data_IF_238056650249
#
_entry.id   IF_238056650249
#
_cell.length_a   1.000
_cell.length_b   1.000
_cell.length_c   1.000
_cell.angle_alpha   90.00
_cell.angle_beta   90.00
_cell.angle_gamma   90.00
#
_symmetry.space_group_name_H-M   'P 1'
#
loop_
_entity.id
_entity.type
_entity.pdbx_description
1 polymer ?
#
# COMPACT_ATOMS: atom_id res chain seq x y z
N UNK A 1 6.36 9.18 -14.58
CA UNK A 1 5.26 9.32 -14.21
C UNK A 1 4.23 9.09 -13.27
N UNK A 2 2.94 9.49 -13.10
CA UNK A 2 2.08 8.72 -11.56
C UNK A 2 2.24 7.13 -12.33
N UNK A 3 1.75 7.04 -13.65
CA UNK A 3 1.55 5.45 -13.94
C UNK A 3 2.36 4.62 -13.88
N UNK A 4 3.85 4.97 -13.59
CA UNK A 4 5.46 4.28 -13.63
C UNK A 4 5.28 3.58 -12.24
N UNK A 5 4.86 4.60 -10.99
CA UNK A 5 4.72 4.45 -9.38
C UNK A 5 4.09 3.21 -9.28
N UNK A 6 2.46 3.57 -9.66
CA UNK A 6 1.91 2.32 -9.70
C UNK A 6 1.86 1.22 -10.35
N UNK A 7 2.69 1.00 -11.13
CA UNK A 7 2.74 0.06 -11.85
C UNK A 7 3.80 -0.57 -11.05
N UNK A 8 5.00 -0.16 -10.42
CA UNK A 8 6.31 -0.62 -9.52
C UNK A 8 5.62 -1.21 -8.39
N UNK A 9 4.37 -0.49 -7.95
CA UNK A 9 4.31 -1.10 -6.90
C UNK A 9 3.84 -1.82 -6.52
N UNK A 10 2.24 -1.89 -7.74
CA UNK A 10 1.79 -3.00 -7.93
C UNK A 10 2.11 -4.51 -8.04
N UNK A 11 3.51 -4.19 -9.24
CA UNK A 11 4.63 -5.50 -9.32
C UNK A 11 5.26 -5.96 -8.03
N UNK A 12 5.66 -4.87 -6.79
CA UNK A 12 6.06 -5.69 -5.89
C UNK A 12 5.16 -6.14 -4.90
N UNK A 13 4.01 -5.48 -4.24
CA UNK A 13 3.32 -5.58 -3.28
C UNK A 13 1.79 -6.68 -3.62
N UNK A 14 1.89 -6.98 -4.76
CA UNK A 14 1.21 -8.05 -5.45
C UNK A 14 1.60 -9.37 -4.94
N UNK A 15 2.66 -9.77 -4.66
CA UNK A 15 3.56 -10.67 -4.12
C UNK A 15 2.91 -10.69 -2.74
N UNK A 16 2.59 -11.55 -1.97
CA UNK A 16 2.44 -11.71 -0.50
C UNK A 16 3.22 -11.75 0.49
N UNK A 17 4.73 -12.74 0.07
CA UNK A 17 5.40 -12.12 1.01
C UNK A 17 5.93 -10.61 1.28
N UNK A 18 6.08 -9.85 0.36
CA UNK A 18 6.16 -8.61 0.17
C UNK A 18 5.12 -7.35 0.89
N UNK A 19 4.04 -7.63 0.49
CA UNK A 19 2.80 -6.99 1.43
C UNK A 19 2.75 -7.48 2.89
N UNK A 20 3.20 -8.68 3.41
CA UNK A 20 3.34 -9.23 4.41
C UNK A 20 4.02 -8.41 5.40
N UNK A 21 5.16 -7.67 4.53
CA UNK A 21 6.05 -7.08 5.75
C UNK A 21 5.58 -5.37 5.42
N UNK A 22 5.16 -5.08 4.81
CA UNK A 22 4.10 -4.04 4.13
C UNK A 22 2.70 -3.85 5.61
N UNK A 23 2.38 -4.86 5.43
CA UNK A 23 1.14 -5.07 6.48
C UNK A 23 1.92 -4.92 8.56
N UNK A 24 3.06 -5.62 8.80
CA UNK A 24 3.21 -5.58 9.40
C UNK A 24 4.19 -4.16 10.34
N UNK A 25 4.37 -3.50 9.18
CA UNK A 25 4.80 -2.16 9.47
C UNK A 25 3.80 -0.86 9.79
N UNK A 26 2.53 -1.17 9.41
CA UNK A 26 1.59 -0.09 9.12
C UNK A 26 0.24 -0.85 10.55
N UNK A 27 0.28 -1.72 10.17
CA UNK A 27 -1.09 -2.45 11.21
C UNK A 27 -0.38 -2.32 13.08
N UNK A 28 -0.87 -1.94 14.01
CA UNK A 28 -0.61 -2.63 15.23
C UNK A 28 -0.43 -3.56 15.48
N UNK A 29 1.22 -3.91 16.51
CA UNK A 29 1.77 -5.41 16.90
C UNK A 29 0.28 -6.16 17.77
N UNK A 30 -0.80 -5.51 18.14
CA UNK A 30 -1.49 -6.13 18.49
C UNK A 30 -2.52 -6.88 17.82
N UNK A 31 -2.66 -6.04 16.76
CA UNK A 31 -3.29 -6.91 15.33
C UNK A 31 -2.87 -7.85 14.39
N UNK A 32 -1.07 -7.75 14.08
CA UNK A 32 -0.44 -8.61 13.60
C UNK A 32 -0.40 -10.04 14.43
N UNK A 33 -0.07 -9.81 15.48
CA UNK A 33 0.04 -10.86 16.11
C UNK A 33 -0.81 -12.14 16.22
N UNK A 34 -2.00 -11.36 15.80
CA UNK A 34 -3.51 -12.34 15.46
C UNK A 34 -3.85 -13.29 14.27
N UNK A 35 -2.36 -12.45 13.34
CA UNK A 35 -3.04 -12.87 11.62
C UNK A 35 -1.74 -13.66 11.34
N UNK A 36 -2.38 -14.83 10.68
CA UNK A 36 -1.35 -15.59 9.47
C UNK A 36 -0.88 -15.44 8.54
N UNK A 37 -0.06 -14.48 8.88
CA UNK A 37 0.69 -13.66 7.44
C UNK A 37 1.44 -14.70 6.40
N UNK A 38 1.65 -16.10 7.20
CA UNK A 38 2.19 -16.65 5.78
C UNK A 38 1.13 -17.30 5.07
N UNK A 39 -0.41 -17.13 5.52
CA UNK A 39 -1.46 -17.90 4.62
C UNK A 39 -1.75 -16.35 3.88
N UNK A 40 -1.09 -15.32 4.13
CA UNK A 40 -1.59 -13.70 3.45
C UNK A 40 -2.01 -14.28 2.05
N UNK A 41 -2.93 -14.42 1.53
CA UNK A 41 -3.74 -14.55 0.07
C UNK A 41 -3.82 -13.15 -0.90
N UNK A 42 -3.56 -13.12 -1.74
CA UNK A 42 -3.91 -11.74 -2.81
C UNK A 42 -5.31 -12.05 -3.60
N UNK A 43 -6.41 -11.37 -2.96
CA UNK A 43 -7.49 -11.71 -3.87
C UNK A 43 -7.72 -11.53 -5.51
N UNK A 44 -8.14 -12.13 -6.12
CA UNK A 44 -8.27 -11.94 -7.74
C UNK A 44 -9.10 -10.96 -7.78
N UNK A 45 -8.71 -9.89 -8.95
CA UNK A 45 -9.35 -8.22 -9.41
C UNK A 45 -11.20 -8.51 -9.79
N UNK A 46 -11.60 -9.62 -10.08
CA UNK A 46 -12.99 -10.11 -10.22
C UNK A 46 -13.63 -10.24 -8.97
N UNK A 47 -12.74 -10.18 -7.15
CA UNK A 47 -13.25 -10.77 -6.25
C UNK A 47 -14.74 -9.36 -6.31
N UNK A 48 -14.16 -8.46 -6.32
CA UNK A 48 -15.29 -7.11 -6.37
C UNK A 48 -15.75 -7.41 -7.35
N UNK A 49 -16.83 -6.89 -8.04
CA UNK A 49 -18.11 -7.65 -8.83
C UNK A 49 -17.63 -6.01 -10.21
N UNK A 50 -18.09 -6.07 -11.24
CA UNK A 50 -17.63 -4.96 -13.06
C UNK A 50 -18.06 -3.71 -12.37
N UNK A 51 -18.57 -3.14 -11.44
CA UNK A 51 -19.14 -1.76 -11.54
C UNK A 51 -17.75 -1.17 -10.46
N UNK A 52 -16.96 -1.71 -10.13
CA UNK A 52 -15.55 -1.44 -9.43
C UNK A 52 -14.31 -1.50 -10.11
N UNK A 53 -14.54 -2.64 -11.53
CA UNK A 53 -13.43 -3.13 -12.49
C UNK A 53 -12.96 -2.21 -13.45
N UNK A 54 -13.13 -0.91 -13.29
CA UNK A 54 -12.79 0.74 -14.02
C UNK A 54 -11.58 0.80 -13.56
N UNK A 55 -11.65 0.14 -11.98
CA UNK A 55 -10.02 1.01 -10.68
C UNK A 55 -9.42 -0.08 -10.49
N UNK A 56 -8.91 -0.41 -11.19
CA UNK A 56 -7.74 -2.14 -11.28
C UNK A 56 -6.66 -1.59 -10.24
N UNK A 57 -6.32 -0.66 -9.53
CA UNK A 57 -5.52 0.16 -8.43
C UNK A 57 -4.96 -0.54 -7.40
N UNK A 58 -6.26 -1.11 -7.09
CA UNK A 58 -6.17 -1.57 -5.41
C UNK A 58 -5.61 -3.10 -5.27
N UNK A 59 -4.81 -3.29 -4.39
CA UNK A 59 -4.34 -4.82 -4.26
C UNK A 59 -5.24 -5.16 -2.70
N UNK A 60 -6.28 -6.22 -3.05
CA UNK A 60 -7.47 -6.83 -2.03
C UNK A 60 -6.60 -8.04 -1.59
N UNK A 61 -5.80 -8.27 -0.11
CA UNK A 61 -5.50 -9.51 0.21
C UNK A 61 -6.76 -9.59 1.49
N UNK A 62 -6.69 -11.53 1.74
CA UNK A 62 -7.23 -12.29 2.95
C UNK A 62 -6.04 -12.61 3.55
N UNK A 63 -6.58 -12.18 5.28
CA UNK A 63 -5.59 -13.19 5.81
C UNK A 63 -6.47 -13.84 7.11
N UNK A 64 -5.73 -15.37 7.07
CA UNK A 64 -6.36 -16.19 8.62
C UNK A 64 -6.20 -14.81 9.87
N UNK A 65 -7.95 -15.45 10.75
CA UNK A 65 -7.30 -14.62 12.24
C UNK A 65 -7.50 -15.55 13.05
N UNK A 66 -6.18 -16.26 13.53
CA UNK A 66 -5.90 -17.13 14.47
C UNK A 66 -6.65 -17.47 15.15
N UNK A 67 -6.95 -18.55 15.51
CA UNK A 67 -7.79 -18.89 16.72
C UNK A 67 -9.47 -18.69 16.04
N UNK A 68 -9.59 -18.36 15.02
CA UNK A 68 -11.05 -18.52 14.69
C UNK A 68 -11.21 -18.23 13.17
N UNK A 69 -12.40 -18.86 12.96
CA UNK A 69 -12.79 -19.34 11.44
C UNK A 69 -13.19 -18.13 10.52
N UNK A 70 -12.49 -17.35 10.33
CA UNK A 70 -12.39 -16.30 9.51
C UNK A 70 -11.31 -15.50 9.04
N UNK A 71 -11.11 -14.49 8.38
CA UNK A 71 -10.31 -13.53 7.54
C UNK A 71 -10.66 -12.34 7.85
N UNK A 72 -9.15 -11.54 8.37
CA UNK A 72 -9.12 -9.90 7.93
C UNK A 72 -8.41 -9.78 6.37
N UNK A 73 -9.79 -8.37 6.12
CA UNK A 73 -9.34 -7.93 4.83
C UNK A 73 -8.76 -6.93 4.49
N UNK A 74 -7.82 -6.79 4.00
CA UNK A 74 -6.50 -5.54 4.15
C UNK A 74 -6.48 -5.02 2.68
N UNK A 75 -7.24 -3.95 2.25
CA UNK A 75 -6.97 -3.35 1.03
C UNK A 75 -5.85 -2.82 0.97
N UNK A 76 -4.83 -2.37 0.17
CA UNK A 76 -3.51 -1.72 -0.18
C UNK A 76 -3.83 -1.07 -1.43
N UNK A 77 -3.97 0.19 -1.51
CA UNK A 77 -3.89 1.54 -2.25
C UNK A 77 -2.13 2.16 -2.25
N UNK A 78 -2.13 2.47 -3.83
CA UNK A 78 -0.88 3.47 -3.57
C UNK A 78 -1.15 5.17 -4.50
N UNK A 79 -1.02 6.22 -3.61
CA UNK A 79 -1.02 7.15 -3.95
C UNK A 79 0.07 8.19 -4.15
N UNK A 80 0.57 8.68 -5.28
CA UNK A 80 1.36 9.82 -5.76
C UNK A 80 0.69 11.09 -5.41
N UNK A 81 -0.35 11.03 -4.85
CA UNK A 81 -0.64 12.76 -4.16
C UNK A 81 -2.08 12.24 -3.59
N UNK A 82 -2.79 13.35 -2.88
CA UNK A 82 -3.87 13.36 -1.72
C UNK A 82 -4.93 13.11 -2.90
N UNK A 83 -5.72 12.54 -2.89
CA UNK A 83 -7.36 11.93 -3.41
C UNK A 83 -8.14 12.37 -2.47
N UNK A 84 -9.14 13.63 -2.78
CA UNK A 84 -9.92 14.23 -1.79
C UNK A 84 -10.69 13.85 -1.33
N UNK A 85 -11.25 12.28 -2.39
CA UNK A 85 -12.31 11.34 -2.13
C UNK A 85 -11.88 9.75 -1.84
N UNK A 86 -10.53 9.93 -0.72
CA UNK A 86 -10.16 8.52 -0.71
C UNK A 86 -11.17 7.83 0.43
N UNK A 87 -11.36 8.32 1.44
CA UNK A 87 -12.62 7.40 2.08
C UNK A 87 -13.59 6.86 1.49
N UNK A 88 -14.28 7.97 0.85
CA UNK A 88 -15.39 7.74 0.09
C UNK A 88 -15.00 6.34 -1.46
N UNK A 89 -13.90 6.28 -1.79
CA UNK A 89 -13.19 5.11 -2.37
C UNK A 89 -12.85 3.98 -1.61
N UNK A 90 -12.17 4.15 -0.62
CA UNK A 90 -12.52 2.91 0.11
C UNK A 90 -13.76 2.23 0.84
N UNK A 91 -14.83 3.22 1.52
CA UNK A 91 -15.94 2.75 1.54
C UNK A 91 -16.77 1.88 0.20
N UNK A 92 -16.69 2.76 -0.68
CA UNK A 92 -17.54 2.04 -2.32
C UNK A 92 -16.63 0.14 -2.43
N UNK A 93 -15.38 0.53 -2.01
CA UNK A 93 -14.81 -0.79 -2.10
C UNK A 93 -15.27 -2.22 -0.97
N UNK A 94 -15.44 -1.73 0.16
CA UNK A 94 -15.83 -2.13 1.34
C UNK A 94 -16.88 -2.50 0.85
N UNK A 95 -17.39 -1.75 0.78
CA UNK A 95 -18.88 -2.29 0.62
C UNK A 95 -19.19 -3.82 -0.95
N UNK A 96 -18.59 -3.04 -1.95
CA UNK A 96 -18.47 -3.95 -3.31
C UNK A 96 -17.58 -5.47 -2.44
N UNK A 97 -16.57 -5.10 -1.85
CA UNK A 97 -16.08 -6.47 -1.27
C UNK A 97 -17.33 -7.75 -0.38
N UNK A 98 -18.08 -6.60 0.44
CA UNK A 98 -19.06 -7.38 1.18
C UNK A 98 -20.15 -7.45 0.52
N UNK A 99 -20.86 -7.23 -0.56
CA UNK A 99 -21.88 -7.48 -1.32
C UNK A 99 -21.10 -9.26 -2.04
N UNK A 100 -19.94 -8.81 -2.24
CA UNK A 100 -18.99 -9.96 -3.16
C UNK A 100 -19.90 -11.43 -2.63
N UNK A 101 -18.94 -11.07 -1.17
CA UNK A 101 -18.84 -12.36 -0.24
C UNK A 101 -20.38 -12.81 0.28
N UNK A 102 -21.59 -11.98 0.18
CA UNK A 102 -22.64 -12.25 0.79
C UNK A 102 -23.21 -12.87 -0.51
N UNK A 103 -23.31 -12.46 -1.68
CA UNK A 103 -23.60 -13.37 -3.27
C UNK A 103 -22.94 -15.00 -3.44
N UNK A 104 -21.76 -14.75 -2.95
CA UNK A 104 -21.09 -16.28 -2.83
C UNK A 104 -21.15 -17.01 -1.44
N UNK A 105 -21.62 -16.40 -0.39
CA UNK A 105 -21.81 -16.88 0.57
C UNK A 105 -23.09 -16.56 0.86
N UNK A 106 -24.84 -16.95 0.45
CA UNK A 106 -26.24 -16.97 0.98
C UNK A 106 -26.26 -16.92 2.06
N UNK A 107 -26.02 -17.46 3.03
CA UNK A 107 -26.17 -18.00 4.39
C UNK A 107 -25.14 -17.38 5.16
N UNK A 108 -24.13 -16.41 4.55
CA UNK A 108 -23.54 -15.45 5.72
C UNK A 108 -24.54 -14.49 6.13
N UNK A 109 -24.44 -14.36 7.50
CA UNK A 109 -25.37 -13.04 8.30
C UNK A 109 -24.41 -12.16 8.71
N UNK A 110 -23.61 -12.28 8.88
CA UNK A 110 -22.00 -11.03 9.44
C UNK A 110 -21.20 -10.76 8.19
N UNK A 111 -20.29 -9.71 8.60
CA UNK A 111 -19.34 -8.69 7.94
C UNK A 111 -18.41 -8.96 8.02
N UNK A 112 -17.26 -9.76 7.10
CA UNK A 112 -15.83 -9.71 8.07
C UNK A 112 -15.01 -8.39 7.74
N UNK A 113 -13.95 -7.95 8.61
CA UNK A 113 -13.53 -6.83 8.82
C UNK A 113 -12.65 -6.70 7.36
N UNK A 114 -13.06 -5.14 6.91
CA UNK A 114 -12.45 -4.87 5.62
C UNK A 114 -11.28 -3.63 6.04
N UNK A 115 -9.91 -3.72 6.63
CA UNK A 115 -8.92 -2.53 6.53
C UNK A 115 -8.61 -1.96 5.46
N UNK A 116 -8.04 -0.62 5.54
CA UNK A 116 -7.52 -0.01 4.26
C UNK A 116 -6.21 0.57 4.57
N UNK A 117 -4.74 0.22 4.07
CA UNK A 117 -3.64 0.51 4.18
C UNK A 117 -3.22 1.68 2.67
N UNK A 118 -3.18 2.60 3.03
CA UNK A 118 -3.04 3.74 2.19
C UNK A 118 -1.20 4.15 2.09
N UNK A 119 -0.36 3.50 1.10
CA UNK A 119 1.23 4.06 0.65
C UNK A 119 1.14 5.30 -0.27
N UNK A 120 1.11 6.34 0.73
CA UNK A 120 1.64 7.72 -0.28
C UNK A 120 2.78 8.06 -0.36
N UNK A 121 2.96 8.76 -1.28
CA UNK A 121 4.44 9.37 -1.67
C UNK A 121 4.33 10.83 -2.20
N UNK A 122 3.23 11.53 -2.52
CA UNK A 122 3.21 12.86 -3.02
C UNK A 122 3.90 14.06 -2.36
N UNK A 123 4.29 14.53 -2.87
CA UNK A 123 6.06 15.36 -2.86
C UNK A 123 5.60 16.10 -1.55
N UNK A 124 3.86 17.15 -1.46
CA UNK A 124 3.84 17.89 0.20
C UNK A 124 3.42 16.89 0.93
N UNK A 125 3.26 15.93 0.96
CA UNK A 125 2.93 14.94 2.03
C UNK A 125 1.13 14.34 2.33
N UNK A 126 0.54 13.95 2.87
CA UNK A 126 -1.02 13.78 2.76
C UNK A 126 -1.55 14.90 3.37
N UNK A 127 -2.75 15.64 2.59
CA UNK A 127 -3.35 16.46 2.62
C UNK A 127 -4.72 16.39 2.53
N UNK A 128 -5.32 15.21 2.79
CA UNK A 128 -6.96 14.35 2.23
C UNK A 128 -7.52 14.11 3.20
N UNK A 129 -8.98 13.93 3.21
CA UNK A 129 -9.53 13.77 4.32
C UNK A 129 -8.86 11.87 4.92
N UNK A 130 -9.13 12.01 6.19
CA UNK A 130 -8.43 10.74 6.75
C UNK A 130 -9.87 9.31 6.92
N UNK A 131 -11.23 9.75 7.22
CA UNK A 131 -12.31 9.46 7.46
C UNK A 131 -13.15 10.26 6.74
N UNK A 132 -14.70 8.82 6.14
CA UNK A 132 -15.47 9.92 5.83
C UNK A 132 -16.41 10.58 6.35
N UNK A 133 -15.86 10.88 8.07
CA UNK A 133 -16.64 12.18 8.76
C UNK A 133 -15.80 13.23 8.63
N UNK A 134 -14.50 13.32 8.19
CA UNK A 134 -14.46 14.69 7.27
C UNK A 134 -14.80 15.32 6.45
N UNK A 135 -15.39 14.07 5.26
CA UNK A 135 -15.81 14.19 4.15
C UNK A 135 -17.54 14.78 4.01
N UNK A 136 -18.14 15.03 5.61
CA UNK A 136 -19.95 14.50 4.97
C UNK A 136 -19.73 16.36 5.65
N UNK A 137 -20.37 17.16 4.45
CA UNK A 137 -20.94 18.31 5.16
C UNK A 137 -21.82 18.74 5.93
N UNK A 138 -21.31 19.41 6.94
CA UNK A 138 -22.61 19.97 8.09
C UNK A 138 -22.34 19.13 9.38
N UNK A 139 -21.94 18.03 9.44
CA UNK A 139 -21.81 17.34 10.35
C UNK A 139 -21.60 17.63 12.10
N UNK A 140 -20.71 18.83 12.18
CA UNK A 140 -20.32 19.40 13.16
C UNK A 140 -21.68 20.00 13.55
N UNK A 141 -22.55 20.44 12.80
CA UNK A 141 -23.55 20.81 13.32
C UNK A 141 -24.96 20.07 14.07
N UNK A 142 -24.79 18.57 13.58
CA UNK A 142 -25.44 17.87 14.88
C UNK A 142 -24.43 16.64 15.01
N UNK A 143 -23.82 17.03 16.07
CA UNK A 143 -23.26 16.00 16.66
C UNK A 143 -24.16 14.81 16.97
N UNK A 144 -25.27 14.52 17.07
CA UNK A 144 -26.17 13.62 17.59
C UNK A 144 -26.14 12.80 16.52
N UNK A 145 -25.91 13.19 15.05
CA UNK A 145 -26.01 12.59 13.83
C UNK A 145 -24.56 11.88 13.40
N UNK A 146 -23.30 11.94 13.98
CA UNK A 146 -22.06 11.35 13.93
C UNK A 146 -22.38 9.92 13.46
N UNK A 147 -22.63 8.98 14.35
CA UNK A 147 -23.16 7.76 14.40
C UNK A 147 -24.01 7.11 13.29
N UNK A 148 -24.55 8.19 12.59
CA UNK A 148 -25.00 7.74 11.12
C UNK A 148 -23.81 7.60 9.98
N UNK A 149 -22.71 8.16 9.87
CA UNK A 149 -21.80 7.95 9.37
C UNK A 149 -20.30 6.99 9.47
N UNK A 150 -20.54 6.01 8.58
CA UNK A 150 -19.77 5.21 8.72
C UNK A 150 -18.47 5.00 9.61
N UNK A 151 -18.19 4.55 10.73
CA UNK A 151 -16.50 4.96 11.27
C UNK A 151 -15.80 4.11 10.43
N UNK A 152 -14.92 4.96 10.33
CA UNK A 152 -13.46 3.86 9.92
C UNK A 152 -12.32 5.15 9.66
N UNK A 153 -11.60 5.05 9.81
CA UNK A 153 -9.86 5.76 9.00
C UNK A 153 -9.01 4.95 8.09
N UNK A 154 -8.54 5.96 7.04
CA UNK A 154 -7.67 5.22 6.32
C UNK A 154 -5.86 5.31 7.38
N UNK A 155 -5.32 4.14 7.27
CA UNK A 155 -4.08 3.98 7.56
C UNK A 155 -3.38 4.29 6.69
N UNK A 156 -2.79 5.28 6.68
CA UNK A 156 -1.89 6.39 5.68
C UNK A 156 -0.67 6.01 5.76
N UNK A 157 0.34 5.43 5.23
CA UNK A 157 1.36 5.69 4.97
C UNK A 157 2.41 6.70 4.26
N UNK A 158 2.23 7.77 5.14
CA UNK A 158 3.12 8.77 4.43
C UNK A 158 4.57 8.86 4.34
N UNK A 159 5.09 8.90 3.28
CA UNK A 159 6.69 8.44 3.01
C UNK A 159 7.25 9.45 3.35
N UNK A 160 6.42 10.69 2.75
CA UNK A 160 7.25 12.19 2.89
C UNK A 160 7.86 12.29 4.34
N UNK A 161 6.92 11.66 5.36
CA UNK A 161 7.82 11.74 6.60
C UNK A 161 8.55 10.69 7.10
N UNK A 162 9.03 9.62 6.15
CA UNK A 162 9.57 8.40 7.08
C UNK A 162 11.23 9.00 6.58
N UNK A 163 11.96 8.57 7.56
CA UNK A 163 13.21 9.05 7.16
C UNK A 163 14.06 7.60 6.82
N UNK A 164 15.34 7.69 6.43
CA UNK A 164 16.16 6.19 6.10
C UNK A 164 15.82 5.61 7.34
N UNK A 165 16.10 5.73 8.25
CA UNK A 165 16.35 4.93 9.78
C UNK A 165 15.08 3.91 9.73
N UNK A 166 13.99 4.27 9.34
CA UNK A 166 12.57 3.98 10.19
C UNK A 166 12.48 3.14 8.83
N UNK A 167 12.77 3.45 7.34
CA UNK A 167 12.30 2.63 6.46
C UNK A 167 13.21 1.28 6.27
N UNK A 168 14.78 1.71 6.65
CA UNK A 168 15.50 0.27 6.93
C UNK A 168 15.06 -0.53 8.34
N UNK A 169 14.32 0.01 9.07
CA UNK A 169 13.88 -1.13 10.77
C UNK A 169 12.62 -1.42 10.07
N UNK A 170 12.13 -1.58 8.69
CA UNK A 170 10.82 -2.09 8.38
C UNK A 170 11.17 -3.83 8.70
N UNK A 171 10.36 -4.49 9.31
CA UNK A 171 10.43 -5.95 8.76
C UNK A 171 9.86 -6.78 7.59
N UNK A 172 10.51 -6.03 6.23
CA UNK A 172 10.71 -6.43 5.64
C UNK A 172 11.78 -6.86 4.48
N UNK A 173 11.50 -7.83 3.56
CA UNK A 173 12.62 -8.22 2.50
C UNK A 173 13.49 -7.13 1.99
N UNK A 174 14.60 -7.03 1.40
CA UNK A 174 15.40 -5.61 0.98
C UNK A 174 14.02 -5.51 -0.36
N UNK A 175 14.46 -6.10 -1.38
CA UNK A 175 13.53 -5.73 -2.16
C UNK A 175 11.86 -4.66 -2.18
N UNK A 176 11.45 -5.09 -0.88
CA UNK A 176 9.95 -4.53 -0.98
C UNK A 176 10.68 -2.90 0.30
N UNK A 177 11.51 -2.76 0.79
CA UNK A 177 12.11 -1.79 1.38
C UNK A 177 12.69 -0.52 0.09
N UNK A 178 13.75 -1.23 -0.81
CA UNK A 178 14.08 -0.56 -1.77
C UNK A 178 13.08 0.32 -2.50
N UNK A 179 11.63 -0.53 -3.00
CA UNK A 179 10.95 0.22 -3.90
C UNK A 179 10.32 1.01 -3.16
N UNK A 180 9.94 1.24 -1.77
CA UNK A 180 9.37 2.26 -0.88
C UNK A 180 10.67 3.65 -0.77
N UNK A 181 11.39 2.87 -0.64
CA UNK A 181 12.90 4.24 -1.04
C UNK A 181 12.38 4.90 -2.12
N UNK A 182 12.71 4.40 -3.69
CA UNK A 182 12.52 4.27 -4.83
C UNK A 182 11.32 5.13 -4.89
N UNK A 183 10.41 5.18 -4.33
CA UNK A 183 9.06 5.49 -4.86
C UNK A 183 9.01 7.13 -3.67
N UNK A 184 9.40 6.90 -2.59
CA UNK A 184 9.81 8.34 -1.49
C UNK A 184 10.81 9.72 -2.53
N UNK A 185 11.88 9.09 -2.89
CA UNK A 185 12.71 9.86 -3.71
C UNK A 185 13.54 9.60 -4.57
N UNK A 186 12.66 8.62 -5.45
CA UNK A 186 12.91 8.57 -7.41
C UNK A 186 12.27 9.35 -7.75
N UNK A 187 11.68 10.32 -7.52
CA UNK A 187 11.19 11.64 -8.20
C UNK A 187 12.27 12.84 -8.41
N UNK A 188 13.62 12.54 -7.71
CA UNK A 188 15.01 13.14 -7.95
C UNK A 188 15.79 12.40 -7.99
N UNK A 189 16.60 12.37 -9.07
CA UNK A 189 17.73 11.46 -9.36
C UNK A 189 18.74 11.93 -8.42
N UNK A 190 19.10 13.01 -8.14
CA UNK A 190 20.23 13.60 -7.24
C UNK A 190 19.83 13.21 -5.59
N UNK A 191 18.78 12.99 -5.31
CA UNK A 191 18.34 12.91 -4.01
C UNK A 191 18.39 11.61 -4.13
N UNK A 192 18.23 10.63 -4.85
CA UNK A 192 18.43 8.95 -4.72
C UNK A 192 19.69 8.66 -4.70
N UNK A 193 20.53 9.34 -5.48
CA UNK A 193 21.97 9.07 -5.35
C UNK A 193 22.63 9.55 -4.17
N UNK A 194 22.17 10.96 -3.96
CA UNK A 194 22.83 11.04 -2.36
C UNK A 194 22.36 9.84 -0.97
N UNK A 195 21.41 9.62 -0.94
CA UNK A 195 20.65 8.87 0.06
C UNK A 195 21.63 7.13 -0.15
N UNK A 196 21.97 7.18 -1.42
CA UNK A 196 22.26 5.46 -2.27
C UNK A 196 23.11 4.50 -1.10
N UNK A 197 24.51 5.86 -0.52
CA UNK A 197 25.47 4.85 0.85
C UNK A 197 24.53 4.53 1.97
N UNK A 198 23.71 4.90 1.95
CA UNK A 198 22.77 4.47 3.03
C UNK A 198 22.18 2.94 2.86
N UNK A 199 21.71 2.48 1.62
CA UNK A 199 21.06 1.65 1.18
C UNK A 199 21.84 0.68 0.26
N UNK A 200 23.26 1.19 0.35
CA UNK A 200 24.17 -0.45 0.06
C UNK A 200 23.98 -1.67 0.78
N UNK A 201 23.28 -1.83 2.34
CA UNK A 201 23.37 -2.93 2.23
C UNK A 201 22.25 -3.67 2.00
N UNK A 202 21.26 -2.82 1.72
CA UNK A 202 19.82 -3.19 1.27
C UNK A 202 19.94 -3.95 -0.16
N UNK A 203 21.10 -3.39 -0.98
CA UNK A 203 21.07 -3.86 -2.22
C UNK A 203 22.12 -5.10 -2.18
N UNK A 204 22.77 -5.04 -1.26
CA UNK A 204 23.65 -6.43 -1.08
C UNK A 204 22.59 -7.66 -0.63
N UNK A 205 21.89 -7.11 0.26
CA UNK A 205 20.69 -8.24 0.60
C UNK A 205 19.81 -8.53 -0.88
N UNK A 206 19.73 -7.66 -1.71
CA UNK A 206 18.89 -7.75 -2.79
C UNK A 206 19.67 -9.25 -3.56
N UNK A 207 20.63 -8.77 -3.56
CA UNK A 207 21.43 -9.50 -5.07
C UNK A 207 21.61 -11.17 -4.47
N UNK A 208 21.35 -11.16 -2.71
CA UNK A 208 21.57 -12.59 -2.25
C UNK A 208 20.29 -13.17 -1.93
N UNK A 209 19.00 -12.34 -2.19
CA UNK A 209 17.73 -12.95 -1.40
C UNK A 209 17.01 -13.59 -2.96
N UNK A 210 17.30 -12.45 -4.40
CA UNK A 210 17.26 -13.07 -5.44
C UNK A 210 18.88 -13.23 -6.57
N UNK A 211 19.14 -14.70 -6.44
CA UNK A 211 20.56 -14.91 -7.32
C UNK A 211 19.64 -14.46 -9.09
N UNK A 212 18.74 -14.46 -9.36
CA UNK A 212 18.10 -14.44 -10.81
C UNK A 212 18.31 -13.12 -11.36
N UNK A 213 18.28 -12.18 -10.30
CA UNK A 213 18.69 -10.74 -10.43
C UNK A 213 17.16 -10.13 -10.97
N UNK A 214 16.36 -10.86 -11.13
CA UNK A 214 15.05 -10.12 -11.29
C UNK A 214 14.26 -9.47 -10.61
N UNK A 215 14.28 -9.20 -9.32
CA UNK A 215 13.87 -8.07 -9.12
C UNK A 215 14.25 -6.81 -8.99
N UNK A 216 16.42 -7.13 -8.89
CA UNK A 216 17.13 -6.71 -9.22
C UNK A 216 16.86 -5.50 -11.02
N UNK A 217 16.85 -6.33 -11.57
CA UNK A 217 16.47 -5.72 -12.89
C UNK A 217 15.06 -5.18 -13.04
N UNK A 218 13.92 -5.38 -12.48
CA UNK A 218 12.67 -4.58 -12.06
C UNK A 218 13.02 -3.16 -11.45
N UNK A 219 13.69 -3.22 -10.32
CA UNK A 219 14.18 -2.20 -9.42
C UNK A 219 14.61 -0.86 -10.08
N UNK A 220 16.08 -1.33 -11.24
CA UNK A 220 17.06 -0.78 -12.39
C UNK A 220 15.96 0.07 -13.22
N UNK A 221 14.97 -1.24 -13.82
CA UNK A 221 14.16 -0.53 -14.85
C UNK A 221 13.47 0.51 -14.66
N UNK A 222 12.60 0.53 -13.45
CA UNK A 222 12.15 1.53 -12.61
C UNK A 222 12.69 2.61 -12.80
N UNK A 223 13.83 2.88 -12.05
CA UNK A 223 14.71 3.92 -11.20
C UNK A 223 15.04 4.78 -13.37
N UNK A 224 15.29 3.72 -14.40
CA UNK A 224 15.97 4.41 -15.86
C UNK A 224 14.42 5.10 -16.02
N UNK A 225 13.28 4.64 -16.02
CA UNK A 225 11.85 5.65 -16.39
C UNK A 225 11.48 6.67 -15.14
N UNK A 226 12.11 6.66 -13.92
CA UNK A 226 11.74 8.06 -13.70
C UNK A 226 12.85 9.05 -13.34
N UNK A 227 13.90 8.57 -14.16
CA UNK A 227 15.30 9.07 -13.61
C UNK A 227 14.93 10.46 -15.02
N UNK A 228 14.66 10.15 -16.20
CA UNK A 228 14.44 10.67 -17.48
C UNK A 228 15.61 9.69 -18.48
N UNK A 229 15.88 10.42 -19.41
CA UNK A 229 17.58 10.46 -20.03
C UNK A 229 18.17 11.69 -19.22
N UNK A 230 18.83 10.88 -17.94
CA UNK A 230 20.09 11.63 -17.47
C UNK A 230 21.26 10.95 -18.39
N UNK A 231 21.59 12.11 -19.13
CA UNK A 231 22.93 11.70 -19.74
C UNK A 231 24.16 10.58 -18.44
N UNK A 232 24.38 9.80 -18.74
CA UNK A 232 25.19 9.11 -17.83
C UNK A 232 26.67 9.63 -17.91
N UNK A 233 26.85 11.09 -18.27
CA UNK A 233 27.99 11.85 -18.04
C UNK A 233 27.86 12.05 -16.75
N UNK A 234 27.22 11.97 -15.64
CA UNK A 234 27.54 12.35 -14.14
C UNK A 234 28.27 11.25 -13.14
N UNK A 235 28.07 10.16 -13.65
CA UNK A 235 28.69 8.62 -13.03
C UNK A 235 30.51 8.35 -13.35
N UNK A 236 30.75 9.39 -13.81
CA UNK A 236 32.41 9.52 -14.17
C UNK A 236 33.07 10.08 -13.39
N UNK A 237 33.24 10.98 -12.24
CA UNK A 237 33.52 11.61 -11.67
C UNK A 237 33.76 11.03 -10.49
#
# INVERSE_FOLDING_TARGET
MPADHDTFFKHTFSVPRCAAGLIRSLLPRAVTCRLDLERLELMPASFVDDAMAERRGDLLFRVPILGQDTFLYILIEHQSGPDPRMPFRIATYRQGAWTSLMRREPRRRTLPIITALVVHHGARGWTGPRSLHEMVEGLDAFPSLEASVPDFELIIDDLVHVDDEALLGRPMDAFPKLVLWALRDGRSIDKLLRSLPKWRHEFGRLIREDPTLGDAQVFLGYILKVSGDVSFEIVRQ
#
